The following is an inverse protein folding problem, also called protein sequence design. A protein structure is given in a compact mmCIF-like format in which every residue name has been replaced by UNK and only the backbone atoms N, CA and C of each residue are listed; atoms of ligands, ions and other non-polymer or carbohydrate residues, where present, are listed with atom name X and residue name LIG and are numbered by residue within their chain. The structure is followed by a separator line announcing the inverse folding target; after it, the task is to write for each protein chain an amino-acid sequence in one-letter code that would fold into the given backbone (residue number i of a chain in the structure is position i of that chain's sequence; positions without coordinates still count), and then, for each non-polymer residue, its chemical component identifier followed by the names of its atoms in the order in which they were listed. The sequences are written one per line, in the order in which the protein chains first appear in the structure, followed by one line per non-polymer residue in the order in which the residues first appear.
data_IF_449355015835
#
_entry.id   IF_449355015835
#
_cell.length_a   1.000
_cell.length_b   1.000
_cell.length_c   1.000
_cell.angle_alpha   90.00
_cell.angle_beta   90.00
_cell.angle_gamma   90.00
#
_symmetry.space_group_name_H-M   'P 1'
#
loop_
_entity.id
_entity.type
_entity.pdbx_description
1 polymer ?
#
# COMPACT_ATOMS: atom_id res chain seq x y z
N UNK A 1 -9.07 9.88 -8.74
CA UNK A 1 -9.07 8.56 -8.01
C UNK A 1 -9.06 7.40 -9.43
N UNK A 2 -8.32 6.73 -9.35
CA UNK A 2 -8.29 5.06 -10.11
C UNK A 2 -9.73 4.51 -9.46
N UNK A 3 -10.43 4.62 -10.90
CA UNK A 3 -11.80 3.57 -9.92
C UNK A 3 -11.51 1.93 -10.17
N UNK A 4 -11.21 1.26 -8.63
CA UNK A 4 -10.69 -0.21 -8.54
C UNK A 4 -11.98 -0.92 -9.17
N UNK A 5 -11.54 -1.45 -10.49
CA UNK A 5 -12.50 -2.28 -11.37
C UNK A 5 -12.28 -3.92 -11.03
N UNK A 6 -13.13 -4.83 -10.75
CA UNK A 6 -12.67 -6.09 -11.22
C UNK A 6 -13.64 -6.84 -11.97
N UNK A 7 -13.24 -7.44 -13.13
CA UNK A 7 -14.19 -8.00 -14.42
C UNK A 7 -14.68 -9.64 -13.78
N UNK A 8 -15.17 -10.13 -13.23
CA UNK A 8 -16.01 -11.84 -12.66
C UNK A 8 -15.93 -11.97 -14.76
N UNK A 9 -15.11 -13.89 -14.39
CA UNK A 9 -14.76 -14.16 -15.43
C UNK A 9 -14.86 -15.75 -14.93
N UNK A 10 -16.30 -16.22 -15.63
CA UNK A 10 -16.42 -17.78 -15.32
C UNK A 10 -17.10 -17.80 -14.20
N UNK A 11 -17.89 -17.04 -13.59
CA UNK A 11 -18.66 -16.95 -12.67
C UNK A 11 -18.03 -17.41 -11.01
N UNK A 12 -16.31 -17.18 -11.47
CA UNK A 12 -15.62 -17.35 -10.25
C UNK A 12 -15.57 -15.84 -9.53
N UNK A 13 -16.36 -15.83 -8.58
CA UNK A 13 -16.37 -14.70 -7.76
C UNK A 13 -15.30 -14.98 -6.52
N UNK A 14 -14.42 -15.81 -6.19
CA UNK A 14 -13.72 -16.19 -5.15
C UNK A 14 -12.78 -15.13 -5.33
N UNK A 15 -12.05 -15.71 -6.90
CA UNK A 15 -11.04 -15.47 -7.91
C UNK A 15 -11.04 -13.78 -7.65
N UNK A 16 -12.22 -13.52 -8.00
CA UNK A 16 -12.62 -11.47 -8.22
C UNK A 16 -12.61 -10.95 -6.97
N UNK A 17 -12.82 -12.08 -5.97
CA UNK A 17 -12.95 -10.65 -4.41
C UNK A 17 -11.79 -11.21 -3.90
N UNK A 18 -10.78 -12.29 -4.54
CA UNK A 18 -9.52 -12.12 -3.95
C UNK A 18 -8.78 -10.70 -4.65
N UNK A 19 -8.49 -10.79 -5.92
CA UNK A 19 -7.89 -9.86 -7.06
C UNK A 19 -8.47 -8.76 -6.67
N UNK A 20 -9.73 -7.91 -6.60
CA UNK A 20 -10.23 -6.73 -5.79
C UNK A 20 -9.57 -6.75 -3.93
N UNK A 21 -9.59 -7.01 -3.26
CA UNK A 21 -8.79 -7.20 -2.02
C UNK A 21 -7.32 -6.60 -2.27
N UNK A 22 -6.65 -7.56 -3.25
CA UNK A 22 -5.12 -6.82 -3.64
C UNK A 22 -4.40 -6.12 -4.04
N UNK A 23 -5.86 -5.76 -5.11
CA UNK A 23 -5.96 -4.21 -5.84
C UNK A 23 -6.18 -2.85 -4.82
N UNK A 24 -7.42 -3.02 -3.65
CA UNK A 24 -7.24 -2.27 -2.52
C UNK A 24 -6.12 -2.21 -1.99
N UNK A 25 -5.41 -3.41 -1.55
CA UNK A 25 -4.30 -2.89 -0.58
C UNK A 25 -3.42 -2.44 -1.08
N UNK A 26 -2.65 -2.71 -2.74
CA UNK A 26 -1.60 -2.69 -3.30
C UNK A 26 -2.13 -0.82 -3.77
N UNK A 27 -3.00 -0.04 -3.77
CA UNK A 27 -3.65 1.19 -4.01
C UNK A 27 -3.50 2.19 -2.55
N UNK A 28 -3.39 1.23 -1.53
CA UNK A 28 -2.55 1.86 -0.36
C UNK A 28 -4.20 2.74 0.25
N UNK A 29 -5.15 2.75 -0.08
CA UNK A 29 -6.82 3.05 0.34
C UNK A 29 -6.74 3.71 1.80
N UNK A 30 -6.45 1.72 2.23
CA UNK A 30 -6.33 1.73 3.73
C UNK A 30 -5.89 3.01 4.44
N UNK A 31 -4.21 2.93 4.27
CA UNK A 31 -3.12 3.44 4.74
C UNK A 31 -3.43 4.97 4.90
N UNK A 32 -4.63 5.47 3.81
CA UNK A 32 -4.64 7.17 3.17
C UNK A 32 -5.39 7.29 4.21
N UNK A 33 -6.53 6.48 4.19
CA UNK A 33 -7.89 6.70 5.17
C UNK A 33 -7.53 6.98 6.52
N UNK A 34 -6.38 5.74 7.15
CA UNK A 34 -5.85 5.48 8.37
C UNK A 34 -5.15 7.03 8.92
N UNK A 35 -4.32 7.62 7.95
CA UNK A 35 -3.74 9.02 7.79
C UNK A 35 -4.45 9.85 8.00
N UNK A 36 -5.90 10.08 7.35
CA UNK A 36 -6.39 11.16 7.46
C UNK A 36 -7.64 11.27 8.49
N UNK A 37 -7.74 10.45 9.32
CA UNK A 37 -9.00 10.07 10.34
C UNK A 37 -8.44 11.64 11.44
N UNK A 38 -7.56 11.55 11.53
CA UNK A 38 -6.73 12.65 12.51
C UNK A 38 -6.32 13.61 11.76
N UNK A 39 -6.58 15.01 12.53
CA UNK A 39 -5.30 16.20 11.97
C UNK A 39 -4.06 15.54 12.50
N UNK A 40 -3.30 15.47 11.40
CA UNK A 40 -1.54 15.47 11.30
C UNK A 40 -0.82 16.65 11.61
N UNK A 41 0.03 17.45 12.83
CA UNK A 41 0.63 18.74 12.68
C UNK A 41 1.80 18.46 11.43
N UNK A 42 1.98 19.57 11.07
CA UNK A 42 2.94 19.83 9.86
C UNK A 42 4.55 19.42 10.34
N UNK A 43 4.87 19.26 11.48
CA UNK A 43 5.92 18.77 12.04
C UNK A 43 6.08 17.14 12.23
N UNK A 44 5.16 16.76 12.87
CA UNK A 44 4.67 14.90 12.87
C UNK A 44 4.61 14.70 10.96
N UNK A 45 3.89 15.33 10.20
CA UNK A 45 4.08 14.72 9.00
C UNK A 45 5.23 14.96 8.83
N UNK A 46 6.30 15.53 8.31
CA UNK A 46 7.31 15.73 8.04
C UNK A 46 8.45 14.66 8.90
N UNK A 47 8.52 14.32 10.49
CA UNK A 47 9.25 13.08 11.13
C UNK A 47 8.20 12.17 10.65
N UNK A 48 7.39 11.81 10.24
CA UNK A 48 6.77 10.34 9.71
C UNK A 48 7.31 10.21 8.14
N UNK A 49 7.52 10.95 7.19
CA UNK A 49 7.43 11.07 5.80
C UNK A 49 9.19 10.46 6.16
N UNK A 50 10.29 11.49 6.74
CA UNK A 50 11.52 10.91 6.84
C UNK A 50 11.61 9.47 7.88
N UNK A 51 10.65 8.73 8.46
CA UNK A 51 10.91 7.85 8.91
C UNK A 51 10.16 6.83 7.71
N UNK A 52 9.23 7.04 7.32
CA UNK A 52 8.86 6.60 6.17
C UNK A 52 9.98 5.78 5.17
N UNK A 53 10.75 7.02 4.41
CA UNK A 53 11.62 6.92 3.22
C UNK A 53 12.73 6.06 4.16
N UNK A 54 13.45 6.14 5.08
CA UNK A 54 14.09 5.36 5.73
C UNK A 54 14.00 3.73 6.17
N UNK A 55 12.37 3.57 6.09
CA UNK A 55 12.12 2.49 6.20
C UNK A 55 11.81 1.62 5.31
N UNK A 56 11.44 2.38 4.16
CA UNK A 56 11.30 1.97 2.58
C UNK A 56 12.90 1.99 2.07
N UNK A 57 14.19 2.11 2.43
CA UNK A 57 15.21 2.34 2.06
C UNK A 57 15.85 0.96 2.24
N UNK A 58 15.93 0.57 3.87
CA UNK A 58 16.00 -0.58 4.67
C UNK A 58 15.86 -1.83 3.97
N UNK A 59 13.89 -2.14 3.84
CA UNK A 59 13.35 -2.91 2.89
C UNK A 59 13.63 -2.94 1.34
N UNK A 60 13.96 -2.03 1.17
CA UNK A 60 14.66 -2.48 -0.21
C UNK A 60 16.28 -3.16 -0.77
N UNK A 61 17.08 -2.32 0.13
CA UNK A 61 18.49 -3.27 0.82
C UNK A 61 18.23 -4.73 1.05
N UNK A 62 17.72 -4.65 1.86
CA UNK A 62 17.41 -6.18 2.09
C UNK A 62 16.88 -6.92 1.08
N UNK A 63 16.26 -6.08 0.42
CA UNK A 63 15.14 -7.25 -0.74
C UNK A 63 16.60 -7.36 -2.02
N UNK A 64 16.92 -6.25 -2.44
CA UNK A 64 18.36 -6.42 -3.40
C UNK A 64 19.48 -7.67 -2.73
N UNK A 65 20.06 -7.75 -1.28
CA UNK A 65 21.23 -8.66 -0.70
C UNK A 65 20.32 -9.94 -0.61
N UNK A 66 19.21 -10.48 -0.53
CA UNK A 66 18.74 -11.66 -0.86
C UNK A 66 18.69 -11.89 -2.88
N UNK A 67 18.21 -10.72 -3.36
CA UNK A 67 18.31 -11.18 -4.88
C UNK A 67 19.74 -11.62 -5.57
N UNK A 68 20.98 -10.41 -4.82
CA UNK A 68 22.09 -11.25 -5.16
C UNK A 68 22.82 -12.36 -4.19
N UNK A 69 22.20 -12.76 -3.89
CA UNK A 69 22.68 -14.11 -3.33
C UNK A 69 21.59 -15.30 -3.80
#
# INVERSE_FOLDING_TARGET
MKDIQVKVYDNDLEKAMRILKKKIQNDGLFKRLKLKKAYEKPSEHKRRKQREALRRQRIAASRDRYRKR
#
